data_IF_462155374254
#
_entry.id   IF_462155374254
#
_cell.length_a   1.000
_cell.length_b   1.000
_cell.length_c   1.000
_cell.angle_alpha   90.00
_cell.angle_beta   90.00
_cell.angle_gamma   90.00
#
_symmetry.space_group_name_H-M   'P 1'
#
loop_
_entity.id
_entity.type
_entity.pdbx_description
1 polymer ?
#
# COMPACT_ATOMS: atom_id res chain seq x y z
N UNK A 1 3.24 29.04 -5.49
CA UNK A 1 3.32 28.39 -4.29
C UNK A 1 4.05 26.78 -4.37
N UNK A 2 4.78 26.52 -3.84
CA UNK A 2 5.82 25.51 -3.89
C UNK A 2 5.11 24.24 -3.18
N UNK A 3 5.08 23.24 -3.91
CA UNK A 3 5.39 22.07 -3.23
C UNK A 3 6.02 20.94 -2.99
N UNK A 4 6.05 20.36 -2.12
CA UNK A 4 7.07 19.31 -1.95
C UNK A 4 6.65 17.70 -1.46
N UNK A 5 7.01 16.96 -2.01
CA UNK A 5 6.59 15.59 -2.10
C UNK A 5 7.88 14.49 -1.83
N UNK A 6 6.88 13.57 -0.88
CA UNK A 6 8.25 12.52 -0.54
C UNK A 6 8.22 11.16 -1.80
N UNK A 7 9.97 10.66 -1.85
CA UNK A 7 10.23 10.18 -2.66
C UNK A 7 9.34 9.15 -3.43
N UNK A 8 8.22 8.33 -2.40
CA UNK A 8 7.20 7.59 -2.56
C UNK A 8 6.01 8.13 -3.20
N UNK A 9 5.62 9.32 -3.34
CA UNK A 9 4.15 10.52 -3.84
C UNK A 9 4.99 10.89 -4.64
N UNK A 10 6.48 10.69 -5.39
CA UNK A 10 6.59 11.39 -6.55
C UNK A 10 5.88 10.82 -8.31
N UNK A 11 5.58 9.80 -8.25
CA UNK A 11 4.73 9.29 -9.32
C UNK A 11 3.38 9.85 -9.50
N UNK A 12 2.87 9.33 -8.28
CA UNK A 12 1.63 10.07 -8.04
C UNK A 12 0.66 11.35 -8.53
N UNK A 13 2.08 12.36 -7.83
CA UNK A 13 2.23 13.81 -8.02
C UNK A 13 2.67 14.27 -9.90
N UNK A 14 3.01 13.61 -10.17
CA UNK A 14 3.76 13.84 -11.84
C UNK A 14 2.41 13.08 -12.96
N UNK A 15 1.74 12.25 -12.34
CA UNK A 15 0.64 11.67 -12.91
C UNK A 15 -0.71 12.73 -12.78
N UNK A 16 -0.71 12.82 -11.81
CA UNK A 16 -1.83 14.28 -11.32
C UNK A 16 -1.71 15.58 -11.65
N UNK A 17 -0.50 15.82 -12.78
CA UNK A 17 -0.43 16.65 -13.82
C UNK A 17 0.68 18.14 -13.45
N UNK A 18 1.06 17.50 -12.30
CA UNK A 18 1.95 18.63 -11.24
C UNK A 18 3.57 18.63 -11.99
N UNK A 19 4.14 19.44 -13.07
CA UNK A 19 5.66 19.14 -13.28
C UNK A 19 6.81 19.85 -12.94
N UNK A 20 6.49 20.78 -11.39
CA UNK A 20 7.64 21.34 -10.93
C UNK A 20 7.18 21.57 -9.40
N UNK A 21 7.71 20.56 -8.70
CA UNK A 21 7.95 20.53 -7.52
C UNK A 21 8.94 20.34 -6.86
N UNK A 22 9.42 19.92 -5.41
CA UNK A 22 10.61 19.26 -4.54
C UNK A 22 10.18 18.39 -4.34
N UNK A 23 11.11 17.27 -4.26
CA UNK A 23 11.32 15.79 -3.50
C UNK A 23 12.43 15.47 -2.52
N UNK A 24 11.46 15.59 -1.20
CA UNK A 24 12.52 15.72 -0.27
C UNK A 24 11.93 14.32 0.98
N UNK A 25 12.50 13.88 1.53
CA UNK A 25 12.03 13.06 2.37
C UNK A 25 11.64 13.36 3.60
N UNK A 26 12.21 14.48 3.98
CA UNK A 26 11.65 15.19 4.88
C UNK A 26 10.85 16.73 4.94
N UNK A 27 9.69 16.21 4.38
CA UNK A 27 8.82 18.24 4.34
C UNK A 27 9.32 19.10 4.78
N UNK A 28 9.16 19.23 6.21
CA UNK A 28 9.70 20.38 7.05
C UNK A 28 11.14 20.96 7.11
N UNK A 29 11.69 20.17 6.31
CA UNK A 29 12.94 20.75 6.36
C UNK A 29 13.16 21.79 4.30
N UNK A 30 12.23 21.64 3.91
CA UNK A 30 12.06 22.14 2.87
C UNK A 30 11.23 23.71 2.91
N UNK A 31 11.97 24.91 2.19
CA UNK A 31 10.94 26.42 2.13
C UNK A 31 9.99 26.06 0.86
N UNK A 32 9.02 25.42 1.74
CA UNK A 32 7.85 24.97 0.76
C UNK A 32 6.49 25.35 1.42
N UNK A 33 5.44 25.35 0.28
CA UNK A 33 4.30 26.06 1.07
C UNK A 33 2.96 24.85 1.34
N UNK A 34 3.09 23.54 0.76
CA UNK A 34 2.14 22.37 1.20
C UNK A 34 2.88 21.17 0.56
N UNK A 35 2.49 20.15 1.70
CA UNK A 35 3.52 18.77 1.10
C UNK A 35 2.52 17.61 0.28
N UNK A 36 2.37 16.66 -0.24
CA UNK A 36 1.73 15.48 -0.93
C UNK A 36 2.82 14.71 -0.13
N UNK A 37 2.38 13.31 0.77
CA UNK A 37 2.69 12.58 1.46
C UNK A 37 2.03 10.81 1.88
N UNK A 38 2.70 9.93 2.07
CA UNK A 38 2.09 8.64 2.51
C UNK A 38 1.32 9.45 3.91
N UNK A 39 0.11 8.83 3.87
CA UNK A 39 -0.75 8.70 5.27
C UNK A 39 -0.41 8.02 6.51
N UNK A 40 0.95 7.46 6.51
CA UNK A 40 1.75 7.24 7.74
C UNK A 40 2.34 8.11 8.06
N UNK A 41 3.30 9.28 7.23
CA UNK A 41 4.28 10.65 7.69
C UNK A 41 3.16 11.72 7.99
N UNK A 42 4.05 12.14 9.05
CA UNK A 42 3.45 13.57 9.88
C UNK A 42 4.51 14.39 9.00
N UNK A 43 3.81 15.70 9.39
CA UNK A 43 4.27 16.54 9.01
C UNK A 43 3.78 18.31 9.80
N UNK A 44 4.24 18.87 9.86
CA UNK A 44 3.67 20.15 10.23
C UNK A 44 3.41 21.43 9.15
N UNK A 45 3.82 20.97 7.95
CA UNK A 45 2.97 22.36 7.46
C UNK A 45 1.73 21.79 6.74
N UNK A 46 1.28 22.84 5.95
CA UNK A 46 -0.20 21.77 5.34
C UNK A 46 -0.10 20.87 4.22
N UNK A 47 -0.59 19.84 4.37
CA UNK A 47 -0.54 18.75 3.95
C UNK A 47 -1.38 18.12 3.02
N UNK A 48 -1.61 17.05 2.09
CA UNK A 48 -2.47 15.99 1.59
C UNK A 48 -1.54 14.56 1.68
N UNK A 49 -2.46 13.79 2.73
CA UNK A 49 -1.78 12.64 3.13
C UNK A 49 -2.63 11.09 1.86
N UNK A 50 -2.44 11.04 1.64
CA UNK A 50 -2.38 9.95 0.46
C UNK A 50 -1.89 8.21 0.80
N UNK A 51 -2.60 7.03 -0.01
CA UNK A 51 -2.51 5.81 -0.13
C UNK A 51 -2.36 5.86 -1.12
N UNK A 52 -1.38 4.37 -0.99
CA UNK A 52 -0.93 3.58 -1.98
C UNK A 52 -0.77 2.09 -1.99
N UNK A 53 -1.48 1.41 -1.21
CA UNK A 53 -1.20 0.07 -0.85
C UNK A 53 -2.18 -0.88 -2.15
N UNK A 54 -2.99 -0.20 -2.30
CA UNK A 54 -4.05 -1.55 -3.37
C UNK A 54 -4.26 -0.53 -4.14
N UNK A 55 -4.42 -1.02 -6.00
CA UNK A 55 -5.00 -0.47 -7.15
C UNK A 55 -5.69 0.61 -6.63
N UNK A 56 -6.94 0.24 -6.44
CA UNK A 56 -7.69 1.37 -5.70
C UNK A 56 -7.14 2.66 -5.51
N UNK A 57 -6.56 2.93 -4.12
CA UNK A 57 -5.83 3.41 -3.54
C UNK A 57 -4.96 4.71 -4.44
N UNK A 58 -4.51 3.91 -5.23
CA UNK A 58 -3.07 4.85 -6.23
C UNK A 58 -4.59 5.57 -7.14
N UNK A 59 -5.72 4.81 -7.89
CA UNK A 59 -6.35 5.35 -8.57
C UNK A 59 -6.83 6.15 -7.66
N UNK A 60 -7.52 6.51 -7.06
CA UNK A 60 -7.90 7.90 -6.01
C UNK A 60 -7.11 8.82 -5.75
N UNK A 61 -5.63 7.91 -5.40
CA UNK A 61 -4.49 8.81 -5.08
C UNK A 61 -4.23 10.41 -5.74
N UNK A 62 -3.96 9.61 -7.41
CA UNK A 62 -4.14 10.32 -8.12
C UNK A 62 -4.88 11.65 -8.58
N UNK A 63 -6.48 10.57 -8.48
CA UNK A 63 -7.46 11.72 -8.41
C UNK A 63 -7.31 12.84 -7.77
N UNK A 64 -7.55 12.58 -6.57
CA UNK A 64 -7.74 13.60 -5.16
C UNK A 64 -6.13 14.42 -5.20
N UNK A 65 -5.63 14.11 -5.52
CA UNK A 65 -3.60 15.27 -5.67
C UNK A 65 -4.42 15.98 -7.32
N UNK A 66 -4.58 15.68 -7.83
CA UNK A 66 -5.05 16.35 -9.16
C UNK A 66 -6.20 17.48 -8.99
N UNK A 67 -6.86 16.85 -8.06
CA UNK A 67 -7.81 17.61 -7.82
C UNK A 67 -7.75 18.75 -6.77
N UNK A 68 -6.77 18.44 -5.56
CA UNK A 68 -6.19 19.11 -4.65
C UNK A 68 -5.68 20.44 -5.37
N UNK A 69 -4.81 20.05 -6.56
CA UNK A 69 -3.84 20.56 -7.15
C UNK A 69 -4.61 21.93 -8.05
N UNK A 70 -5.29 21.51 -8.92
CA UNK A 70 -6.48 21.91 -9.68
C UNK A 70 -7.30 23.53 -8.27
N UNK A 71 -7.98 23.31 -7.40
CA UNK A 71 -8.36 23.84 -6.60
C UNK A 71 -7.62 25.04 -6.22
N UNK A 72 -6.06 24.71 -5.74
CA UNK A 72 -4.74 25.24 -5.67
C UNK A 72 -4.35 26.07 -6.73
N UNK A 73 -5.01 26.20 -8.12
CA UNK A 73 -4.72 26.93 -9.13
C UNK A 73 -3.72 26.62 -9.76
N UNK A 74 -2.66 25.39 -9.49
CA UNK A 74 -1.29 24.88 -9.43
C UNK A 74 -1.21 23.89 -11.12
N UNK A 75 -2.03 23.84 -11.53
CA UNK A 75 -2.57 23.05 -12.74
C UNK A 75 -3.89 23.48 -13.38
N UNK A 76 -3.83 23.56 -14.69
CA UNK A 76 -5.08 24.32 -15.62
C UNK A 76 -6.32 23.40 -15.27
N UNK A 77 -6.24 21.61 -15.37
CA UNK A 77 -7.10 21.13 -15.38
C UNK A 77 -7.12 20.27 -14.51
N UNK A 78 -7.71 19.51 -13.59
CA UNK A 78 -8.09 18.12 -13.38
C UNK A 78 -7.96 16.89 -13.78
N UNK A 79 -7.23 16.18 -14.10
CA UNK A 79 -7.58 14.65 -14.39
C UNK A 79 -8.48 13.58 -14.64
N UNK A 80 -8.90 13.27 -15.81
CA UNK A 80 -10.19 12.68 -15.49
C UNK A 80 -10.07 11.15 -15.61
N UNK A 81 -11.20 10.46 -14.96
CA UNK A 81 -10.84 8.96 -14.61
C UNK A 81 -10.35 8.43 -16.00
N UNK A 82 -11.05 8.99 -17.19
CA UNK A 82 -10.16 7.93 -18.19
C UNK A 82 -8.97 8.21 -19.00
N UNK A 83 -8.40 9.50 -18.10
CA UNK A 83 -6.63 9.97 -17.87
C UNK A 83 -5.88 9.06 -16.94
N UNK A 84 -6.97 8.14 -15.79
CA UNK A 84 -6.41 7.78 -14.99
C UNK A 84 -5.93 5.88 -15.55
N UNK A 85 -7.40 5.76 -16.29
CA UNK A 85 -7.48 4.05 -16.59
C UNK A 85 -6.31 4.24 -17.83
N UNK A 86 -6.35 5.05 -18.41
CA UNK A 86 -4.81 5.17 -19.69
C UNK A 86 -3.79 4.73 -19.31
N UNK A 87 -3.09 5.45 -17.97
CA UNK A 87 -1.94 5.14 -17.23
C UNK A 87 -2.19 3.83 -16.60
N UNK A 88 -2.70 3.41 -16.00
CA UNK A 88 -2.74 1.80 -15.78
C UNK A 88 -2.51 0.67 -17.56
N UNK A 89 -3.06 1.31 -18.48
CA UNK A 89 -2.99 1.03 -19.71
C UNK A 89 -2.16 0.89 -20.02
N UNK A 90 -1.22 1.76 -19.72
CA UNK A 90 0.41 1.59 -20.12
C UNK A 90 1.45 0.47 -19.98
N UNK A 91 0.83 -0.22 -18.89
CA UNK A 91 1.00 -1.48 -18.14
C UNK A 91 1.03 -2.52 -18.72
N UNK A 92 0.14 -2.85 -19.75
CA UNK A 92 -0.67 -4.01 -20.31
C UNK A 92 0.37 -5.85 -20.27
N UNK A 93 1.31 -5.45 -20.46
CA UNK A 93 2.41 -6.85 -20.61
C UNK A 93 2.98 -6.33 -19.30
N UNK A 94 3.52 -5.62 -18.31
CA UNK A 94 4.32 -5.61 -17.50
C UNK A 94 3.17 -6.40 -15.83
N UNK A 95 2.00 -6.06 -16.04
CA UNK A 95 0.83 -6.12 -15.14
C UNK A 95 -0.68 -7.05 -15.06
N UNK A 96 -0.40 -8.07 -14.35
CA UNK A 96 -1.86 -8.75 -14.47
C UNK A 96 -2.93 -8.54 -13.90
N UNK A 97 -2.74 -8.58 -12.57
CA UNK A 97 -3.84 -8.09 -11.24
C UNK A 97 -4.38 -6.35 -11.13
N UNK A 98 -3.21 -5.28 -11.52
CA UNK A 98 -3.73 -4.38 -12.03
C UNK A 98 -4.86 -3.67 -12.61
N UNK A 99 -5.16 -4.58 -13.47
CA UNK A 99 -6.08 -4.55 -15.01
C UNK A 99 -7.18 -5.29 -15.01
N UNK A 100 -7.30 -5.79 -13.64
CA UNK A 100 -8.71 -6.90 -13.50
C UNK A 100 -9.75 -5.86 -13.74
N UNK A 101 -10.85 -6.18 -14.30
CA UNK A 101 -12.03 -5.69 -13.96
C UNK A 101 -12.66 -6.29 -12.53
N UNK A 102 -13.76 -5.82 -12.10
CA UNK A 102 -13.97 -5.77 -10.68
C UNK A 102 -14.37 -7.22 -10.78
N UNK A 103 -15.52 -7.65 -11.62
CA UNK A 103 -16.01 -9.52 -11.80
C UNK A 103 -14.84 -9.89 -11.30
N UNK A 104 -13.42 -10.03 -12.00
CA UNK A 104 -12.58 -11.14 -12.47
C UNK A 104 -11.67 -11.08 -11.03
N UNK A 105 -11.14 -10.03 -10.42
CA UNK A 105 -11.07 -9.76 -8.98
C UNK A 105 -12.22 -9.97 -7.71
N UNK A 106 -12.93 -10.03 -8.07
CA UNK A 106 -13.90 -11.15 -7.10
C UNK A 106 -14.12 -12.69 -7.25
N UNK A 107 -13.64 -12.58 -8.26
CA UNK A 107 -13.33 -14.14 -8.00
C UNK A 107 -12.23 -14.57 -7.97
N UNK A 108 -11.20 -13.62 -7.49
CA UNK A 108 -9.90 -13.95 -6.61
C UNK A 108 -10.34 -13.52 -5.13
N UNK A 109 -11.11 -12.84 -4.69
CA UNK A 109 -11.91 -12.25 -3.70
C UNK A 109 -12.54 -14.06 -2.76
N UNK A 110 -13.59 -14.45 -3.93
CA UNK A 110 -14.23 -15.65 -3.27
C UNK A 110 -13.59 -16.32 -3.59
N UNK A 111 -12.09 -17.19 -4.01
CA UNK A 111 -11.26 -17.48 -3.95
C UNK A 111 -10.45 -18.02 -2.68
N UNK A 112 -10.56 -16.71 -1.53
CA UNK A 112 -9.71 -16.63 -0.45
C UNK A 112 -10.33 -16.19 1.10
N UNK A 113 -11.74 -15.92 0.65
CA UNK A 113 -12.99 -15.44 1.90
C UNK A 113 -12.89 -16.85 3.15
N UNK A 114 -12.76 -18.07 3.01
CA UNK A 114 -12.38 -18.64 3.86
C UNK A 114 -11.00 -18.83 5.10
N UNK A 115 -10.16 -18.23 4.21
CA UNK A 115 -8.99 -18.04 4.38
C UNK A 115 -8.31 -17.15 5.99
N UNK A 116 -7.76 -17.60 6.76
CA UNK A 116 -7.53 -16.51 8.32
C UNK A 116 -6.21 -16.20 7.68
N UNK A 117 -5.82 -14.83 8.02
CA UNK A 117 -4.29 -14.38 7.97
C UNK A 117 -3.91 -13.25 8.96
N UNK A 118 -2.87 -13.85 10.14
CA UNK A 118 -2.13 -12.62 10.48
C UNK A 118 -1.08 -11.99 9.54
N UNK A 119 -1.21 -10.67 9.90
CA UNK A 119 -0.62 -9.90 9.05
C UNK A 119 0.71 -8.65 9.76
N UNK A 120 1.86 -8.98 10.14
CA UNK A 120 2.71 -8.15 10.80
C UNK A 120 2.98 -6.68 9.97
N UNK A 121 2.27 -6.20 9.36
CA UNK A 121 2.19 -4.57 8.85
C UNK A 121 0.77 -3.75 8.73
N UNK A 122 0.32 -2.53 9.15
CA UNK A 122 -0.65 -2.26 8.75
C UNK A 122 -0.59 -1.62 7.19
N UNK A 123 0.33 -1.60 6.94
CA UNK A 123 0.75 -1.11 5.27
C UNK A 123 0.05 -2.56 4.38
N UNK A 124 0.49 -3.44 5.19
CA UNK A 124 -0.13 -4.39 3.78
C UNK A 124 -1.31 -5.40 4.12
N UNK A 125 -1.83 -4.86 5.72
CA UNK A 125 -3.40 -5.08 6.08
C UNK A 125 -4.52 -4.52 4.80
N UNK A 126 -4.13 -3.57 4.73
CA UNK A 126 -4.79 -2.78 3.29
C UNK A 126 -4.73 -3.58 2.25
N UNK A 127 -3.99 -4.28 1.22
CA UNK A 127 -3.62 -5.39 -0.23
C UNK A 127 -4.26 -7.02 0.81
N UNK A 128 -4.07 -7.26 1.75
CA UNK A 128 -4.02 -8.64 2.47
C UNK A 128 -6.39 -8.45 2.26
N UNK A 129 -6.53 -7.73 2.78
CA UNK A 129 -7.98 -7.14 3.31
C UNK A 129 -8.53 -7.44 1.65
N UNK A 130 -7.80 -6.64 1.16
CA UNK A 130 -8.31 -6.23 -0.73
C UNK A 130 -8.46 -7.68 -1.15
N UNK A 131 -7.71 -8.42 -1.29
CA UNK A 131 -7.94 -9.90 -1.97
C UNK A 131 -8.78 -10.25 -1.17
N UNK A 132 -9.39 -10.40 0.05
CA UNK A 132 -10.88 -10.68 0.27
C UNK A 132 -10.39 -11.87 1.09
N UNK A 133 -9.17 -12.11 2.35
CA UNK A 133 -9.18 -12.96 3.44
C UNK A 133 -9.97 -12.43 4.31
N UNK A 134 -9.68 -13.20 5.42
CA UNK A 134 -10.26 -12.61 7.12
C UNK A 134 -9.00 -12.55 7.34
N UNK A 135 -8.51 -11.35 7.84
CA UNK A 135 -7.84 -10.71 8.44
C UNK A 135 -7.96 -10.72 9.68
N UNK A 136 -7.11 -11.33 10.52
CA UNK A 136 -7.33 -11.33 11.84
C UNK A 136 -7.29 -10.26 12.87
N UNK A 137 -7.83 -9.56 13.55
CA UNK A 137 -7.21 -8.46 14.09
C UNK A 137 -6.20 -8.38 15.21
N UNK A 138 -4.81 -8.12 14.86
CA UNK A 138 -3.82 -8.31 15.59
C UNK A 138 -3.21 -6.80 15.22
N UNK A 139 -2.60 -6.04 16.38
CA UNK A 139 -2.19 -5.05 16.11
C UNK A 139 -0.18 -5.49 17.16
N UNK A 140 0.71 -5.28 16.25
CA UNK A 140 2.30 -5.11 16.03
C UNK A 140 2.90 -4.09 16.79
N UNK A 141 2.86 -4.32 17.81
CA UNK A 141 3.50 -3.09 18.99
C UNK A 141 5.00 -3.33 18.72
N UNK A 142 6.01 -2.61 18.30
CA UNK A 142 7.53 -2.83 18.11
C UNK A 142 8.05 -2.69 19.44
N UNK A 143 7.36 -2.11 20.55
CA UNK A 143 7.66 -1.94 21.52
C UNK A 143 7.29 -3.65 22.56
N UNK A 144 6.75 -4.91 21.85
CA UNK A 144 6.51 -6.19 22.60
C UNK A 144 4.68 -5.84 23.72
N UNK A 145 4.74 -4.22 23.63
CA UNK A 145 3.23 -4.67 24.55
C UNK A 145 1.98 -5.49 23.46
N UNK A 146 1.73 -6.08 23.77
CA UNK A 146 0.96 -7.26 22.78
C UNK A 146 -0.57 -6.79 24.18
N UNK A 147 -1.17 -5.95 23.55
CA UNK A 147 -3.19 -5.47 24.13
C UNK A 147 -3.14 -7.01 23.31
N UNK A 148 -2.76 -7.87 24.25
CA UNK A 148 -3.68 -9.21 23.56
C UNK A 148 -4.59 -9.03 25.01
N UNK A 149 -6.26 -8.78 24.16
CA UNK A 149 -6.88 -8.91 24.94
C UNK A 149 -7.82 -10.50 25.12
N UNK A 150 -6.78 -11.16 26.16
CA UNK A 150 -7.04 -12.65 26.95
C UNK A 150 -7.51 -13.86 26.05
N UNK A 151 -7.34 -13.93 25.16
CA UNK A 151 -7.59 -15.12 24.40
C UNK A 151 -6.22 -15.60 23.55
N UNK A 152 -5.38 -16.14 24.47
CA UNK A 152 -4.41 -17.27 24.32
C UNK A 152 -5.08 -17.89 23.77
N UNK A 153 -6.10 -18.43 22.51
CA UNK A 153 -6.29 -19.33 22.37
C UNK A 153 -5.23 -19.08 20.72
N UNK A 154 -4.64 -19.58 20.33
CA UNK A 154 -3.67 -19.76 19.02
C UNK A 154 -4.67 -20.10 18.14
N UNK A 155 -5.12 -18.70 17.68
CA UNK A 155 -6.08 -18.74 16.46
C UNK A 155 -5.83 -19.35 15.19
N UNK A 156 -5.93 -21.00 15.37
CA UNK A 156 -5.81 -21.41 13.99
C UNK A 156 -5.54 -20.12 12.54
N UNK A 157 -4.63 -19.72 12.20
CA UNK A 157 -4.74 -19.32 11.04
C UNK A 157 -3.67 -19.62 9.85
N UNK A 158 -4.18 -19.48 8.62
CA UNK A 158 -3.71 -20.41 7.65
C UNK A 158 -2.59 -19.91 7.03
N UNK A 159 -2.20 -18.46 7.32
CA UNK A 159 -1.30 -17.78 6.76
C UNK A 159 -0.79 -17.20 7.67
N UNK A 160 0.34 -16.40 7.82
CA UNK A 160 1.40 -15.04 8.37
C UNK A 160 2.00 -14.62 6.99
N UNK A 161 1.71 -13.08 7.30
CA UNK A 161 2.02 -11.80 6.21
C UNK A 161 2.79 -11.03 6.68
N UNK A 162 3.99 -11.24 6.18
CA UNK A 162 5.15 -9.75 6.85
C UNK A 162 6.05 -9.53 5.71
N UNK A 163 6.28 -8.15 6.21
CA UNK A 163 7.62 -7.59 5.41
C UNK A 163 8.68 -7.95 5.61
N UNK A 164 9.29 -8.19 4.53
CA UNK A 164 11.05 -8.52 4.83
C UNK A 164 11.86 -7.64 5.50
N UNK A 165 11.54 -6.63 6.19
CA UNK A 165 12.50 -5.80 6.89
C UNK A 165 11.91 -6.25 8.16
N UNK A 166 10.88 -7.20 8.96
CA UNK A 166 10.43 -7.59 9.68
C UNK A 166 10.69 -9.45 10.51
N UNK A 167 11.33 -9.39 9.10
CA UNK A 167 11.50 -11.24 9.27
C UNK A 167 12.20 -11.80 10.65
N UNK A 168 12.94 -10.79 11.22
CA UNK A 168 14.10 -11.22 12.93
C UNK A 168 12.79 -11.29 13.73
N UNK A 169 12.09 -9.91 13.52
CA UNK A 169 11.44 -10.04 14.91
C UNK A 169 9.82 -11.01 14.44
N UNK A 170 9.37 -11.18 13.75
CA UNK A 170 8.50 -12.32 12.95
C UNK A 170 8.75 -14.08 13.31
N UNK A 171 10.04 -14.46 12.98
CA UNK A 171 10.83 -15.53 13.13
C UNK A 171 11.22 -15.53 14.96
N UNK A 172 11.71 -14.70 15.49
CA UNK A 172 12.00 -14.87 17.02
C UNK A 172 10.38 -14.88 17.91
N UNK A 173 9.63 -14.32 17.66
CA UNK A 173 7.85 -14.26 18.20
C UNK A 173 7.17 -15.46 17.49
N UNK A 174 6.86 -16.12 16.74
CA UNK A 174 6.05 -17.12 16.09
C UNK A 174 6.81 -18.38 16.20
N UNK A 175 7.93 -18.64 16.66
CA UNK A 175 8.77 -19.73 16.51
C UNK A 175 8.47 -20.79 15.45
N UNK A 176 9.01 -20.49 14.27
CA UNK A 176 8.33 -21.41 12.82
C UNK A 176 8.49 -23.10 13.47
N UNK A 177 9.41 -22.94 14.52
CA UNK A 177 9.31 -24.85 13.78
C UNK A 177 8.12 -25.82 14.98
N UNK A 178 6.98 -25.49 15.52
CA UNK A 178 6.10 -25.53 15.59
C UNK A 178 4.52 -25.30 14.70
N UNK A 179 4.52 -25.05 13.88
CA UNK A 179 3.19 -24.53 13.36
C UNK A 179 2.59 -25.08 11.74
N UNK A 180 1.14 -25.00 12.03
CA UNK A 180 0.35 -25.60 11.15
C UNK A 180 0.25 -24.15 9.81
N UNK A 181 0.99 -23.30 10.19
CA UNK A 181 0.50 -22.45 9.08
C UNK A 181 1.71 -22.02 7.77
N UNK A 182 1.25 -21.18 7.34
CA UNK A 182 2.57 -21.06 5.71
C UNK A 182 2.71 -19.25 6.21
N UNK A 183 4.06 -19.09 5.75
CA UNK A 183 4.52 -17.80 5.97
C UNK A 183 4.46 -17.41 4.17
N UNK A 184 4.50 -15.99 4.51
CA UNK A 184 4.49 -15.35 2.97
C UNK A 184 5.17 -13.91 3.29
N UNK A 185 6.66 -13.91 3.18
CA UNK A 185 7.14 -12.97 2.99
C UNK A 185 6.85 -12.17 2.10
N UNK A 186 6.95 -10.58 2.35
CA UNK A 186 6.27 -9.85 1.45
C UNK A 186 7.55 -8.62 0.84
N UNK A 187 8.73 -8.33 -0.22
CA UNK A 187 9.31 -7.49 -0.24
C UNK A 187 9.10 -6.03 0.32
N UNK A 188 10.20 -5.21 0.69
CA UNK A 188 9.61 -3.85 1.29
C UNK A 188 10.26 -2.91 0.34
N UNK A 189 10.39 -1.35 0.27
CA UNK A 189 11.08 -0.51 -0.50
C UNK A 189 12.17 -0.58 -0.90
N UNK A 190 13.31 -1.26 -0.26
CA UNK A 190 14.65 -1.72 -0.72
C UNK A 190 14.94 -2.12 -2.13
N UNK A 191 14.10 -3.44 -2.25
CA UNK A 191 13.92 -4.41 -3.43
C UNK A 191 13.02 -4.56 -4.02
N UNK A 192 12.21 -3.50 -4.33
CA UNK A 192 11.04 -3.44 -5.41
C UNK A 192 10.95 -2.00 -6.08
N UNK A 193 10.32 -2.33 -7.35
CA UNK A 193 9.84 -0.88 -8.38
C UNK A 193 9.77 0.38 -7.30
N UNK A 194 10.24 1.28 -7.33
CA UNK A 194 9.47 2.45 -7.15
C UNK A 194 8.69 3.16 -7.54
N UNK A 195 8.08 2.63 -9.18
CA UNK A 195 6.65 2.78 -9.67
C UNK A 195 5.41 2.19 -8.64
N UNK A 196 4.54 3.07 -8.43
CA UNK A 196 3.30 2.50 -7.10
C UNK A 196 2.89 1.00 -8.17
N UNK A 197 2.32 1.01 -9.23
CA UNK A 197 1.55 -0.02 -10.02
C UNK A 197 2.59 -1.55 -10.11
N UNK A 198 3.66 -1.15 -10.17
CA UNK A 198 4.63 -2.34 -10.08
C UNK A 198 4.59 -2.83 -9.14
N UNK A 199 4.87 -2.24 -8.20
CA UNK A 199 5.14 -2.27 -6.38
C UNK A 199 4.01 -2.87 -6.33
N UNK A 200 2.81 -2.68 -6.56
CA UNK A 200 1.09 -2.98 -5.99
C UNK A 200 0.99 -4.82 -6.72
N UNK A 201 1.81 -5.20 -7.71
CA UNK A 201 1.53 -5.66 -8.76
C UNK A 201 2.27 -6.91 -8.33
N UNK A 202 3.25 -6.61 -8.27
CA UNK A 202 4.24 -8.09 -7.61
C UNK A 202 3.77 -8.13 -6.32
N UNK A 203 2.98 -7.24 -5.32
CA UNK A 203 2.39 -7.57 -4.03
C UNK A 203 1.78 -8.69 -4.11
N UNK A 204 0.61 -8.20 -4.76
CA UNK A 204 -0.60 -8.98 -5.45
C UNK A 204 -0.05 -10.55 -6.39
N UNK A 205 0.74 -10.25 -6.86
CA UNK A 205 1.21 -11.55 -7.35
C UNK A 205 1.69 -12.34 -6.23
N UNK A 206 2.41 -12.21 -5.17
CA UNK A 206 2.86 -13.16 -4.57
C UNK A 206 1.60 -13.37 -3.61
N UNK A 207 0.96 -12.93 -2.64
CA UNK A 207 0.12 -13.35 -1.67
C UNK A 207 -1.17 -13.62 -2.38
N UNK A 208 -1.67 -13.58 -4.28
CA UNK A 208 -2.63 -14.48 -4.92
C UNK A 208 -1.63 -15.92 -5.13
N UNK A 209 -0.28 -15.90 -5.73
CA UNK A 209 -0.24 -17.16 -5.91
C UNK A 209 0.29 -18.04 -4.92
N UNK A 210 0.62 -17.49 -3.70
CA UNK A 210 0.89 -17.84 -2.41
C UNK A 210 0.12 -18.38 -1.60
N UNK A 211 -1.39 -17.90 -1.53
CA UNK A 211 -2.38 -18.41 -1.21
C UNK A 211 -3.75 -19.14 -1.59
N UNK A 212 -2.74 -20.36 -2.35
CA UNK A 212 -3.84 -21.16 -2.76
C UNK A 212 -4.71 -22.25 -1.93
#
# INVERSE_FOLDING_TARGET
MIVVTTPMCRQIVEWAGLKEFKVNKFPDEEEADFAILLSESKVKMDSLAIKLNTFRQIRESIKTVSDCLFEKGLIEKAIADEEIEAIFNDYDNDVKYALLDEEAFNEIRKSKEDKKVKVYSEFLKDMVSDIGVDVMDFTYDKNGNDEDNGDNSVSDFDYLVYPDYLEKEVLERENLDSKDFKSIRISSHNNISKDPILKAESRYSILINEMK
#
